data_IF_573064206269
#
_entry.id   IF_573064206269
#
_cell.length_a   1.000
_cell.length_b   1.000
_cell.length_c   1.000
_cell.angle_alpha   90.00
_cell.angle_beta   90.00
_cell.angle_gamma   90.00
#
_symmetry.space_group_name_H-M   'P 1'
#
loop_
_entity.id
_entity.type
_entity.pdbx_description
1 polymer ?
#
# COMPACT_ATOMS: atom_id res chain seq x y z
N UNK A 1 14.49 4.63 24.66
CA UNK A 1 15.45 4.57 23.93
C UNK A 1 15.18 4.09 22.62
N UNK A 2 16.58 3.51 21.81
CA UNK A 2 16.63 3.15 20.54
C UNK A 2 15.56 2.05 20.50
N UNK A 3 15.36 0.55 21.13
CA UNK A 3 14.70 -0.32 21.07
C UNK A 3 13.26 0.31 20.69
N UNK A 4 13.10 1.04 22.00
CA UNK A 4 11.51 1.29 22.26
C UNK A 4 11.11 2.00 20.81
N UNK A 5 12.17 3.45 20.31
CA UNK A 5 11.57 3.90 19.60
C UNK A 5 11.97 3.14 17.83
N UNK A 6 12.11 1.74 18.04
CA UNK A 6 11.92 0.79 16.81
C UNK A 6 10.85 -0.14 16.78
N UNK A 7 10.23 0.04 17.64
CA UNK A 7 9.17 -0.75 18.82
C UNK A 7 8.33 -0.91 17.17
N UNK A 8 7.45 -2.51 16.75
CA UNK A 8 6.99 -2.21 15.57
C UNK A 8 5.05 -2.66 16.24
N UNK A 9 5.03 -1.91 17.33
CA UNK A 9 4.03 -2.04 17.78
C UNK A 9 3.10 -1.01 17.11
N UNK A 10 2.86 0.10 16.62
CA UNK A 10 2.20 0.78 15.64
C UNK A 10 2.44 0.56 14.28
N UNK A 11 3.44 -0.37 13.80
CA UNK A 11 3.54 -0.88 12.54
C UNK A 11 2.91 -2.05 12.04
N UNK A 12 2.65 -2.04 10.76
CA UNK A 12 2.08 -3.02 9.90
C UNK A 12 3.04 -3.36 8.88
N UNK A 13 3.79 -4.84 8.66
CA UNK A 13 4.35 -5.36 7.50
C UNK A 13 3.15 -5.86 6.68
N UNK A 14 3.25 -5.24 5.08
CA UNK A 14 2.50 -5.65 4.11
C UNK A 14 3.30 -6.47 2.64
N UNK A 15 2.27 -7.58 2.56
CA UNK A 15 2.96 -8.44 1.07
C UNK A 15 1.42 -8.53 0.44
N UNK A 16 1.40 -8.35 -0.73
CA UNK A 16 0.10 -8.45 -1.77
C UNK A 16 0.92 -9.32 -2.93
N UNK A 17 0.46 -10.16 -3.40
CA UNK A 17 0.68 -10.77 -4.36
C UNK A 17 -0.54 -11.12 -5.23
N UNK A 18 -0.61 -10.65 -6.56
CA UNK A 18 -1.34 -11.37 -6.87
C UNK A 18 -2.99 -11.46 -6.56
N UNK A 19 -3.47 -10.35 -5.51
CA UNK A 19 -4.41 -10.76 -4.58
C UNK A 19 -4.78 -8.80 -4.42
N UNK A 20 -6.48 -9.18 -3.69
CA UNK A 20 -6.54 -7.72 -2.61
C UNK A 20 -7.11 -8.29 -1.45
N UNK A 21 -5.42 -6.85 -0.79
CA UNK A 21 -5.65 -7.57 0.63
C UNK A 21 -6.01 -5.88 1.58
N UNK A 22 -6.51 -5.93 2.50
CA UNK A 22 -7.09 -5.08 3.68
C UNK A 22 -5.66 -5.05 4.41
N UNK A 23 -5.42 -3.81 4.21
CA UNK A 23 -4.11 -3.70 4.72
C UNK A 23 -4.37 -3.12 6.46
N UNK A 24 -5.23 -1.80 6.65
CA UNK A 24 -5.42 -1.15 7.25
C UNK A 24 -6.61 -1.20 7.70
N UNK A 25 -7.51 -0.71 9.46
CA UNK A 25 -8.94 -0.90 9.64
C UNK A 25 -8.86 0.06 10.44
N UNK A 26 -7.82 0.88 11.36
CA UNK A 26 -8.01 2.01 12.47
C UNK A 26 -8.12 3.02 12.01
N UNK A 27 -8.52 4.04 12.22
CA UNK A 27 -8.47 5.40 12.14
C UNK A 27 -7.04 6.00 12.81
N UNK A 28 -6.47 6.87 11.94
CA UNK A 28 -5.49 7.72 12.24
C UNK A 28 -4.39 7.87 11.28
N UNK A 29 -3.82 9.08 11.37
CA UNK A 29 -2.91 9.43 10.21
C UNK A 29 -1.57 8.04 9.92
N UNK A 30 -1.38 7.95 9.55
CA UNK A 30 -0.59 6.66 8.81
C UNK A 30 0.43 7.21 7.49
N UNK A 31 1.90 6.37 8.00
CA UNK A 31 2.58 6.58 6.92
C UNK A 31 2.70 5.76 5.99
N UNK A 32 3.10 5.12 4.72
CA UNK A 32 2.80 4.22 4.10
C UNK A 32 3.70 4.55 3.16
N UNK A 33 4.97 3.24 3.17
CA UNK A 33 5.78 2.92 2.36
C UNK A 33 6.31 1.49 1.97
N UNK A 34 6.76 1.58 0.99
CA UNK A 34 7.06 0.08 -0.12
C UNK A 34 7.73 0.27 -1.58
N UNK A 35 7.31 -0.73 -2.28
CA UNK A 35 7.55 -0.72 -3.32
C UNK A 35 6.48 -1.55 -4.18
N UNK A 36 6.59 -1.61 -5.50
CA UNK A 36 5.81 -1.89 -6.37
C UNK A 36 6.86 -3.00 -7.46
N UNK A 37 6.08 -4.23 -7.14
CA UNK A 37 7.58 -4.88 -8.78
C UNK A 37 6.34 -5.56 -9.37
N UNK A 38 6.24 -4.89 -11.00
CA UNK A 38 5.49 -5.36 -12.05
C UNK A 38 6.34 -6.27 -12.98
N UNK A 39 6.16 -7.54 -13.07
CA UNK A 39 6.16 -8.03 -14.53
C UNK A 39 5.04 -8.71 -15.51
N UNK A 40 5.50 -8.11 -17.14
CA UNK A 40 4.84 -8.33 -17.82
C UNK A 40 5.56 -9.03 -19.02
N UNK A 41 4.82 -10.02 -19.03
CA UNK A 41 5.26 -11.15 -19.90
C UNK A 41 4.87 -11.55 -21.18
N UNK A 42 3.39 -10.67 -21.35
CA UNK A 42 3.05 -10.70 -22.69
C UNK A 42 2.07 -9.67 -22.94
N UNK A 43 1.37 -9.21 -23.69
CA UNK A 43 0.69 -8.01 -24.31
C UNK A 43 -0.70 -7.73 -23.45
N UNK A 44 -0.01 -8.00 -21.97
CA UNK A 44 -1.13 -7.72 -20.91
C UNK A 44 -0.46 -6.97 -19.98
N UNK A 45 -1.55 -6.50 -19.12
CA UNK A 45 -1.88 -5.50 -17.89
C UNK A 45 -1.42 -5.80 -17.14
N UNK A 46 -0.31 -5.27 -15.88
CA UNK A 46 -0.13 -5.59 -14.94
C UNK A 46 -0.24 -4.41 -13.87
N UNK A 47 -0.89 -4.51 -12.95
CA UNK A 47 -1.18 -2.97 -12.30
C UNK A 47 -0.74 -3.13 -10.93
N UNK A 48 -0.89 -2.11 -9.69
CA UNK A 48 -0.66 -2.55 -8.15
C UNK A 48 -1.45 -0.98 -8.14
N UNK A 49 -2.28 -1.73 -7.00
CA UNK A 49 -3.53 -0.34 -6.76
C UNK A 49 -3.29 -0.03 -5.43
N UNK A 50 -3.27 0.99 -4.63
CA UNK A 50 -3.73 1.27 -3.19
C UNK A 50 -4.91 2.26 -3.25
N UNK A 51 -6.05 1.71 -2.70
CA UNK A 51 -7.40 2.41 -2.44
C UNK A 51 -7.49 2.69 -0.43
N UNK A 52 -8.49 3.23 -0.44
CA UNK A 52 -9.37 4.00 0.74
C UNK A 52 -10.43 4.02 0.18
N UNK A 53 -11.68 2.86 1.05
CA UNK A 53 -12.96 2.69 1.23
C UNK A 53 -13.46 3.23 1.93
N UNK A 54 -14.63 3.72 2.02
CA UNK A 54 -15.68 3.65 3.52
C UNK A 54 -16.66 2.45 3.46
N UNK A 55 -16.71 1.49 2.37
CA UNK A 55 -17.55 0.85 2.13
C UNK A 55 -18.21 0.60 1.24
N UNK A 56 -18.79 2.52 0.82
CA UNK A 56 -19.62 2.69 -0.35
C UNK A 56 -18.64 3.29 -1.39
N UNK A 57 -17.97 4.28 -1.02
CA UNK A 57 -17.23 5.17 -1.85
C UNK A 57 -15.32 4.66 -2.09
N UNK A 58 -14.94 4.39 -3.07
CA UNK A 58 -13.52 3.60 -3.22
C UNK A 58 -12.80 4.50 -3.82
N UNK A 59 -11.85 5.25 -3.42
CA UNK A 59 -10.47 6.09 -4.45
C UNK A 59 -9.36 5.79 -3.93
N UNK A 60 -8.53 6.03 -4.91
CA UNK A 60 -7.10 5.31 -5.73
C UNK A 60 -6.53 6.41 -5.24
N UNK A 61 -5.39 6.06 -4.15
CA UNK A 61 -4.60 6.78 -4.04
C UNK A 61 -3.16 6.93 -4.29
N UNK A 62 -2.76 5.58 -4.57
CA UNK A 62 -1.73 4.95 -6.01
C UNK A 62 -2.43 3.91 -6.39
N UNK A 63 -1.05 4.14 -7.59
CA UNK A 63 -1.33 3.12 -9.02
C UNK A 63 -0.48 3.38 -9.73
N UNK A 64 -0.04 2.03 -10.20
CA UNK A 64 1.24 1.86 -10.87
C UNK A 64 0.87 0.48 -12.00
N UNK A 65 0.81 1.41 -13.37
CA UNK A 65 0.68 0.16 -14.27
C UNK A 65 1.80 -0.05 -15.19
N UNK A 66 2.09 -1.61 -15.89
CA UNK A 66 2.91 -1.31 -16.76
C UNK A 66 2.08 -2.71 -17.69
N UNK A 67 2.34 -2.22 -19.02
CA UNK A 67 1.87 -2.61 -19.87
C UNK A 67 3.07 -3.25 -20.99
N UNK A 68 3.02 -4.27 -21.51
CA UNK A 68 4.25 -4.44 -22.50
C UNK A 68 3.02 -4.37 -23.97
N UNK A 69 3.79 -4.05 -24.91
CA UNK A 69 3.12 -3.84 -26.27
C UNK A 69 3.84 -4.55 -27.27
N UNK A 70 4.90 -6.17 -26.62
CA UNK A 70 5.43 -7.02 -27.65
C UNK A 70 5.65 -8.16 -26.36
N UNK A 71 5.72 -9.37 -27.14
CA UNK A 71 5.70 -10.62 -26.50
C UNK A 71 7.17 -11.05 -25.52
N UNK A 72 8.07 -9.90 -25.66
CA UNK A 72 9.17 -9.75 -24.39
C UNK A 72 8.60 -9.44 -23.01
N UNK A 73 9.34 -10.14 -22.31
CA UNK A 73 9.12 -9.59 -20.62
C UNK A 73 9.68 -8.13 -20.06
N UNK A 74 9.12 -7.58 -19.28
CA UNK A 74 8.78 -6.59 -19.18
C UNK A 74 8.91 -6.78 -17.99
N UNK A 75 10.15 -6.21 -17.31
CA UNK A 75 9.97 -5.81 -15.48
C UNK A 75 10.17 -4.49 -15.29
N UNK A 76 9.64 -4.01 -14.04
CA UNK A 76 9.69 -2.73 -13.16
C UNK A 76 9.51 -2.48 -11.86
N UNK A 77 9.98 -1.63 -11.55
CA UNK A 77 9.87 -1.70 -9.68
C UNK A 77 9.77 -0.18 -9.30
N UNK A 78 9.02 0.49 -8.33
CA UNK A 78 8.75 1.91 -8.36
C UNK A 78 8.04 1.62 -6.97
N UNK A 79 8.82 2.78 -6.13
CA UNK A 79 9.05 3.17 -4.81
C UNK A 79 7.96 3.92 -4.65
N UNK A 80 7.13 3.93 -3.21
CA UNK A 80 6.01 4.35 -2.78
C UNK A 80 6.40 5.21 -1.37
N UNK A 81 5.75 6.35 -1.24
CA UNK A 81 5.80 6.74 0.21
C UNK A 81 4.93 7.97 0.36
N UNK A 82 4.11 7.74 0.91
CA UNK A 82 2.92 8.94 0.94
C UNK A 82 2.09 8.66 2.67
N UNK A 83 1.34 9.83 3.34
CA UNK A 83 0.39 9.98 4.79
C UNK A 83 -0.78 10.03 4.01
N UNK A 84 -1.39 8.97 4.77
CA UNK A 84 -2.83 8.97 4.27
C UNK A 84 -3.49 9.27 5.80
N UNK A 85 -4.82 9.76 5.97
CA UNK A 85 -5.98 9.61 7.02
C UNK A 85 -6.66 8.68 6.91
N UNK A 86 -7.08 8.09 8.12
CA UNK A 86 -8.29 7.01 7.40
C UNK A 86 -9.25 7.80 8.99
N UNK A 87 -10.28 7.69 8.58
CA UNK A 87 -11.25 8.44 9.69
C UNK A 87 -12.49 6.91 9.63
N UNK A 88 -13.22 7.21 10.83
CA UNK A 88 -14.13 6.13 11.29
C UNK A 88 -14.65 5.35 10.11
N UNK A 89 -14.92 3.83 9.99
CA UNK A 89 -15.28 3.23 9.07
C UNK A 89 -14.38 3.24 8.01
N UNK A 90 -13.45 3.90 7.90
CA UNK A 90 -12.60 3.23 6.56
C UNK A 90 -11.25 2.71 6.71
N UNK A 91 -11.55 1.99 5.67
CA UNK A 91 -10.04 0.95 5.30
C UNK A 91 -8.82 1.40 4.22
N UNK A 92 -7.94 1.07 4.50
CA UNK A 92 -6.75 1.11 3.16
C UNK A 92 -6.82 -0.63 2.57
N UNK A 93 -7.16 -0.25 1.15
CA UNK A 93 -6.97 -1.98 0.57
C UNK A 93 -6.06 -1.77 -0.24
N UNK A 94 -5.44 -3.00 -0.75
CA UNK A 94 -4.30 -2.66 -1.54
C UNK A 94 -4.56 -4.18 -2.81
N UNK A 95 -4.38 -3.71 -4.28
CA UNK A 95 -4.54 -4.82 -5.24
C UNK A 95 -3.48 -4.83 -5.99
N UNK A 96 -2.96 -6.01 -5.84
CA UNK A 96 -1.71 -6.78 -7.17
C UNK A 96 -2.86 -7.38 -8.00
N UNK A 97 -2.55 -6.96 -9.60
CA UNK A 97 -2.83 -7.84 -10.31
C UNK A 97 -1.93 -9.26 -10.49
N UNK A 98 -2.32 -9.75 -11.98
CA UNK A 98 -1.16 -10.62 -12.03
C UNK A 98 0.10 -10.48 -12.24
N UNK A 99 1.08 -11.14 -12.04
CA UNK A 99 2.62 -11.18 -11.82
C UNK A 99 2.79 -9.50 -11.09
N UNK A 100 2.02 -9.23 -10.79
CA UNK A 100 1.67 -7.76 -9.52
C UNK A 100 2.42 -8.17 -8.32
N UNK A 101 2.99 -7.07 -7.72
CA UNK A 101 3.72 -7.86 -6.24
C UNK A 101 3.75 -5.99 -5.22
N UNK A 102 3.47 -6.16 -4.38
CA UNK A 102 3.57 -4.76 -3.39
C UNK A 102 3.89 -5.65 -1.86
N UNK A 103 4.86 -5.10 -1.37
CA UNK A 103 5.44 -4.93 -0.31
C UNK A 103 5.99 -3.52 0.30
N UNK A 104 5.88 -3.83 1.87
CA UNK A 104 6.21 -2.36 2.23
C UNK A 104 5.53 -2.27 4.01
N UNK A 105 5.66 -1.36 4.64
CA UNK A 105 5.16 -0.89 5.92
C UNK A 105 4.39 -0.15 6.00
N UNK A 106 3.09 0.12 6.55
CA UNK A 106 2.38 1.44 7.36
C UNK A 106 2.32 1.14 8.45
N UNK A 107 3.32 2.61 9.08
CA UNK A 107 2.94 3.22 10.18
C UNK A 107 1.91 4.35 10.52
N UNK A 108 1.18 3.85 12.02
CA UNK A 108 0.76 5.16 12.49
C UNK A 108 1.43 6.14 12.89
N UNK A 109 1.10 7.69 12.57
CA UNK A 109 2.14 8.72 13.11
C UNK A 109 1.25 9.31 14.31
N UNK A 110 0.13 9.43 13.77
CA UNK A 110 -0.51 10.37 14.69
C UNK A 110 -2.09 10.05 14.78
N UNK A 111 -2.70 10.13 15.85
CA UNK A 111 -4.64 9.86 15.83
C UNK A 111 -5.17 10.89 15.33
N UNK A 112 -6.76 11.09 15.45
CA UNK A 112 -7.84 11.58 14.65
C UNK A 112 -7.66 12.94 15.22
N UNK A 113 -6.93 13.16 16.36
CA UNK A 113 -6.89 14.76 16.90
C UNK A 113 -5.31 15.23 16.77
N UNK A 114 -4.22 14.17 16.07
CA UNK A 114 -3.33 15.13 15.75
C UNK A 114 -2.17 14.61 16.84
N UNK A 115 -2.22 14.18 17.74
CA UNK A 115 -1.50 13.72 18.93
C UNK A 115 -0.47 12.70 17.59
N UNK A 116 0.76 12.72 18.45
CA UNK A 116 1.50 11.75 17.74
C UNK A 116 1.54 10.81 18.70
N UNK A 117 1.85 9.40 17.72
CA UNK A 117 1.93 7.87 18.25
C UNK A 117 3.16 7.64 18.40
N UNK A 118 3.33 6.90 19.39
CA UNK A 118 4.73 6.20 20.14
C UNK A 118 5.15 4.95 18.81
N UNK A 119 5.98 4.86 18.53
CA UNK A 119 6.71 3.25 17.83
C UNK A 119 6.51 2.39 18.33
#
# INVERSE_FOLDING_TARGET
DLQTAFSLTSATVFEVNNTTSTILTTTGYYRIFGSTTLVSDTPTQTQATVNITDGVTTKEVYNCIMRTISATQTQGISDFDFTVLLKAGDSLTMTATQNAFIAGSARQIADLSGNLVNP
#
